data_IF_657980695802
#
_entry.id   IF_657980695802
#
_cell.length_a   1.000
_cell.length_b   1.000
_cell.length_c   1.000
_cell.angle_alpha   90.00
_cell.angle_beta   90.00
_cell.angle_gamma   90.00
#
_symmetry.space_group_name_H-M   'P 1'
#
loop_
_entity.id
_entity.type
_entity.pdbx_description
1 polymer ?
#
# COMPACT_ATOMS: atom_id res chain seq x y z
N UNK A 1 57.98 43.39 -47.02
CA UNK A 1 57.47 42.11 -46.54
C UNK A 1 56.82 42.02 -45.11
N UNK A 2 55.95 42.87 -44.50
CA UNK A 2 54.78 42.86 -44.87
C UNK A 2 53.83 41.60 -44.32
N UNK A 3 54.41 40.53 -43.45
CA UNK A 3 53.73 39.62 -43.07
C UNK A 3 53.55 39.22 -41.47
N UNK A 4 54.32 39.95 -40.53
CA UNK A 4 54.03 40.44 -39.30
C UNK A 4 52.19 40.62 -38.64
N UNK A 5 52.58 42.27 -39.45
CA UNK A 5 50.72 42.45 -39.17
C UNK A 5 49.86 41.65 -39.39
N UNK A 6 49.39 40.82 -40.56
CA UNK A 6 48.93 40.05 -40.56
C UNK A 6 48.36 39.00 -39.49
N UNK A 7 49.08 38.33 -39.23
CA UNK A 7 49.15 37.31 -38.05
C UNK A 7 48.58 38.37 -36.89
N UNK A 8 48.73 39.26 -36.37
CA UNK A 8 47.75 39.82 -35.04
C UNK A 8 46.67 40.23 -35.43
N UNK A 9 45.40 40.45 -36.33
CA UNK A 9 44.60 40.46 -37.12
C UNK A 9 43.82 38.99 -37.30
N UNK A 10 44.62 38.24 -37.59
CA UNK A 10 43.82 36.93 -37.27
C UNK A 10 43.36 36.50 -35.90
N UNK A 11 44.55 36.92 -34.67
CA UNK A 11 44.36 36.52 -33.54
C UNK A 11 42.74 37.03 -33.05
N UNK A 12 42.59 38.34 -33.71
CA UNK A 12 41.44 39.22 -33.05
C UNK A 12 39.64 38.66 -33.85
N UNK A 13 40.08 38.20 -35.07
CA UNK A 13 38.85 37.73 -35.69
C UNK A 13 38.31 36.15 -35.14
N UNK A 14 39.31 35.78 -34.74
CA UNK A 14 38.80 34.07 -34.00
C UNK A 14 38.02 33.86 -32.65
N UNK A 15 38.16 35.35 -31.76
CA UNK A 15 37.20 35.47 -30.38
C UNK A 15 36.03 35.95 -30.24
N UNK A 16 35.54 36.15 -31.40
CA UNK A 16 34.16 37.26 -31.54
C UNK A 16 33.06 36.17 -32.43
N UNK A 17 33.65 34.50 -32.22
CA UNK A 17 32.76 33.63 -32.84
C UNK A 17 31.87 32.39 -32.02
N UNK A 18 32.07 32.85 -30.69
CA UNK A 18 31.63 32.19 -29.09
C UNK A 18 30.23 32.87 -29.33
N UNK A 19 29.65 33.50 -29.58
CA UNK A 19 28.57 34.38 -29.15
C UNK A 19 27.23 33.74 -29.74
N UNK A 20 26.72 32.36 -29.83
CA UNK A 20 26.06 31.42 -30.20
C UNK A 20 25.65 30.52 -29.25
N UNK A 21 25.75 30.01 -28.34
CA UNK A 21 24.20 28.95 -27.86
C UNK A 21 22.94 29.73 -27.07
N UNK A 22 21.88 29.41 -28.84
CA UNK A 22 20.90 29.35 -28.26
C UNK A 22 20.73 28.36 -26.99
N UNK A 23 20.23 28.74 -26.10
CA UNK A 23 19.82 28.49 -24.68
C UNK A 23 18.42 28.22 -25.11
N UNK A 24 17.92 26.87 -26.02
CA UNK A 24 16.25 26.68 -26.31
C UNK A 24 15.52 26.40 -24.76
N UNK A 25 14.53 27.27 -24.81
CA UNK A 25 13.37 28.16 -24.08
C UNK A 25 13.04 26.99 -23.66
N UNK A 26 13.63 25.74 -22.42
CA UNK A 26 12.89 25.32 -22.05
C UNK A 26 11.68 25.49 -21.13
N UNK A 27 10.46 25.71 -21.72
CA UNK A 27 9.11 25.29 -21.39
C UNK A 27 9.22 24.71 -19.91
N UNK A 28 8.79 25.76 -19.00
CA UNK A 28 9.18 25.55 -17.30
C UNK A 28 7.98 24.45 -17.24
N UNK A 29 8.52 23.48 -16.78
CA UNK A 29 8.21 22.44 -16.05
C UNK A 29 7.87 22.16 -14.90
N UNK A 30 7.59 23.62 -14.29
CA UNK A 30 7.22 23.68 -13.21
C UNK A 30 6.23 22.77 -13.03
N UNK A 31 5.97 21.65 -11.92
CA UNK A 31 4.69 20.73 -11.37
C UNK A 31 3.88 21.93 -10.89
N UNK A 32 3.01 21.71 -11.16
CA UNK A 32 1.71 22.61 -10.32
C UNK A 32 2.35 22.58 -8.77
N UNK A 33 2.15 23.84 -8.03
CA UNK A 33 2.35 23.99 -7.07
C UNK A 33 1.12 23.03 -6.17
N UNK A 34 1.20 21.99 -5.83
CA UNK A 34 0.44 21.53 -4.60
C UNK A 34 0.18 22.28 -3.72
N UNK A 35 -1.07 22.57 -3.56
CA UNK A 35 -1.54 23.64 -2.51
C UNK A 35 -1.16 22.54 -1.16
N UNK A 36 -0.29 22.93 -0.54
CA UNK A 36 0.35 22.52 0.76
C UNK A 36 -0.95 22.41 1.66
N UNK A 37 -1.37 21.73 2.55
CA UNK A 37 -2.76 21.89 3.65
C UNK A 37 -2.36 22.95 4.10
N UNK A 38 -3.22 23.98 3.75
CA UNK A 38 -3.03 25.27 4.42
C UNK A 38 -3.66 24.79 5.82
N UNK A 39 -2.69 24.84 6.46
CA UNK A 39 -3.16 24.73 8.25
C UNK A 39 -3.68 24.00 8.81
N UNK A 40 -3.50 22.78 10.00
CA UNK A 40 -4.07 22.21 10.56
C UNK A 40 -5.29 22.41 10.88
N UNK A 41 -6.60 21.95 10.81
CA UNK A 41 -7.50 22.54 11.54
C UNK A 41 -7.96 22.48 12.83
N UNK A 42 -8.29 23.40 13.15
CA UNK A 42 -8.29 23.88 15.08
C UNK A 42 -9.34 23.56 15.58
N UNK A 43 -10.30 23.01 14.72
CA UNK A 43 -11.55 22.38 15.39
C UNK A 43 -11.60 20.96 15.17
N UNK A 44 -12.10 20.22 15.58
CA UNK A 44 -11.81 18.82 14.44
C UNK A 44 -13.77 18.13 15.33
N UNK A 45 -14.38 17.46 14.86
CA UNK A 45 -15.95 16.93 15.16
C UNK A 45 -14.85 15.34 15.99
N UNK A 46 -16.38 15.13 16.75
CA UNK A 46 -16.24 13.75 17.60
C UNK A 46 -16.57 12.84 16.83
N UNK A 47 -16.68 12.67 15.90
CA UNK A 47 -17.35 11.62 14.87
C UNK A 47 -15.89 10.30 14.93
N UNK A 48 -16.73 9.19 14.95
CA UNK A 48 -15.39 8.21 15.22
C UNK A 48 -15.85 7.46 13.57
N UNK A 49 -14.47 7.95 12.49
CA UNK A 49 -14.29 7.26 11.26
C UNK A 49 -12.83 6.83 11.13
N UNK A 50 -12.52 5.82 11.97
CA UNK A 50 -10.71 5.95 12.36
C UNK A 50 -9.80 5.72 10.82
N UNK A 51 -8.79 6.14 10.49
CA UNK A 51 -7.46 6.36 9.64
C UNK A 51 -6.55 6.23 9.85
N UNK A 52 -5.72 5.48 9.05
CA UNK A 52 -4.29 5.23 9.10
C UNK A 52 -3.61 6.52 8.95
N UNK A 53 -2.88 6.87 9.29
CA UNK A 53 -1.90 8.03 8.70
C UNK A 53 -0.72 7.71 8.87
N UNK A 54 0.36 8.74 8.26
CA UNK A 54 1.40 8.18 8.31
C UNK A 54 2.55 9.84 8.27
N UNK A 55 3.54 9.84 9.28
CA UNK A 55 4.38 11.17 8.99
C UNK A 55 5.84 10.61 9.34
N UNK A 56 6.48 10.73 8.36
CA UNK A 56 7.64 10.25 8.08
C UNK A 56 7.67 8.40 7.74
N UNK A 57 7.81 7.79 8.94
CA UNK A 57 8.11 6.36 9.06
C UNK A 57 6.87 6.13 10.03
N UNK A 58 6.82 6.71 10.47
CA UNK A 58 5.64 6.44 11.77
C UNK A 58 4.41 6.90 11.33
N UNK A 59 3.22 5.31 11.17
CA UNK A 59 2.34 5.05 10.73
C UNK A 59 1.38 4.86 12.39
N UNK A 60 0.23 5.82 12.60
CA UNK A 60 -0.74 5.61 13.45
C UNK A 60 -2.12 5.79 13.11
N UNK A 61 -2.78 5.29 14.34
CA UNK A 61 -4.52 5.25 13.84
C UNK A 61 -5.36 6.21 14.36
N UNK A 62 -5.65 7.58 13.64
CA UNK A 62 -6.76 8.46 13.91
C UNK A 62 -7.94 8.27 14.85
N UNK A 63 -8.86 8.60 15.16
CA UNK A 63 -10.07 8.78 15.45
C UNK A 63 -11.15 8.58 14.22
N UNK A 64 -10.74 9.70 13.64
CA UNK A 64 -10.97 10.56 12.81
C UNK A 64 -9.93 10.93 11.45
N UNK A 65 -10.35 11.67 9.85
CA UNK A 65 -9.44 12.51 8.81
C UNK A 65 -8.53 13.73 9.80
N UNK A 66 -9.98 14.19 10.47
CA UNK A 66 -9.58 15.48 10.54
C UNK A 66 -8.45 15.54 11.95
N UNK A 67 -8.72 14.95 13.04
CA UNK A 67 -7.51 14.81 14.21
C UNK A 67 -6.26 14.75 13.27
N UNK A 68 -6.30 13.21 12.03
CA UNK A 68 -4.95 12.96 11.96
C UNK A 68 -4.46 14.21 11.35
N UNK A 69 -4.93 15.04 10.10
CA UNK A 69 -4.33 16.02 9.95
C UNK A 69 -4.30 17.50 10.69
N UNK A 70 -5.00 17.31 12.25
CA UNK A 70 -4.60 18.85 13.12
C UNK A 70 -2.98 17.96 14.06
N UNK A 71 -2.69 16.79 13.61
CA UNK A 71 -1.72 16.68 14.24
C UNK A 71 -0.61 16.41 13.45
N UNK A 72 -0.93 16.58 11.61
CA UNK A 72 0.23 16.49 10.92
C UNK A 72 0.38 15.58 10.11
N UNK A 73 -0.56 14.18 10.43
CA UNK A 73 -0.53 13.23 9.58
C UNK A 73 -1.22 12.76 8.17
N UNK A 74 -0.98 13.01 7.56
CA UNK A 74 -1.25 12.36 5.98
C UNK A 74 -1.66 10.86 6.01
N UNK A 75 -3.28 10.81 5.71
CA UNK A 75 -4.04 9.77 5.75
C UNK A 75 -3.75 8.99 4.33
N UNK A 76 -2.96 7.75 4.46
CA UNK A 76 -2.38 6.86 3.40
C UNK A 76 -3.73 5.65 3.54
N UNK A 77 -4.76 5.49 4.71
CA UNK A 77 -5.94 4.59 4.52
C UNK A 77 -7.07 4.40 5.06
N UNK A 78 -8.16 4.20 5.04
CA UNK A 78 -9.50 4.20 5.67
C UNK A 78 -9.15 3.39 6.51
N UNK A 79 -9.99 3.15 7.74
CA UNK A 79 -9.82 2.13 8.96
C UNK A 79 -8.59 2.54 9.81
N UNK A 80 -8.35 1.18 10.76
CA UNK A 80 -7.17 1.77 11.47
C UNK A 80 -5.52 0.89 10.94
N UNK A 81 -5.02 1.64 11.35
CA UNK A 81 -3.44 0.88 10.94
C UNK A 81 -3.31 -0.70 10.99
N UNK A 82 -3.32 -1.51 10.13
CA UNK A 82 -3.04 -3.05 10.48
C UNK A 82 -1.54 -3.16 11.15
N UNK A 83 -1.44 -3.94 11.84
CA UNK A 83 -0.37 -4.27 12.23
C UNK A 83 0.73 -5.06 11.73
N UNK A 84 -0.10 -6.00 10.61
CA UNK A 84 0.24 -6.55 9.23
C UNK A 84 0.72 -6.02 8.06
N UNK A 85 1.44 -6.24 7.18
CA UNK A 85 1.07 -6.28 5.84
C UNK A 85 0.29 -7.50 5.61
N UNK A 86 -0.51 -7.31 5.55
CA UNK A 86 -2.10 -7.91 4.98
C UNK A 86 -3.00 -7.54 3.71
N UNK A 87 -3.20 -8.52 2.51
CA UNK A 87 -3.63 -7.71 1.07
C UNK A 87 -4.70 -7.63 1.19
N UNK A 88 -5.77 -6.50 0.86
CA UNK A 88 -6.90 -6.15 1.11
C UNK A 88 -7.48 -6.57 2.63
N UNK A 89 -8.26 -5.68 3.17
CA UNK A 89 -9.29 -4.70 2.84
C UNK A 89 -10.04 -4.05 4.23
N UNK A 90 -10.22 -2.76 3.52
CA UNK A 90 -10.62 -1.67 4.55
C UNK A 90 -12.09 -2.21 5.32
N UNK A 91 -11.63 -1.32 6.39
CA UNK A 91 -13.41 -0.38 7.00
C UNK A 91 -13.47 -1.70 8.13
N UNK A 92 -13.78 -0.88 9.26
CA UNK A 92 -14.40 -0.83 10.30
C UNK A 92 -14.19 -2.10 11.19
N UNK A 93 -14.86 -1.55 12.79
CA UNK A 93 -15.05 -2.86 13.68
C UNK A 93 -15.94 -3.39 13.15
N UNK A 94 -15.98 -4.65 12.71
CA UNK A 94 -17.24 -5.28 12.40
C UNK A 94 -16.98 -6.28 13.52
N UNK A 95 -18.19 -6.47 14.03
CA UNK A 95 -18.48 -7.79 14.49
C UNK A 95 -18.21 -9.08 13.48
N UNK A 96 -17.15 -9.55 13.70
CA UNK A 96 -17.35 -10.61 12.62
C UNK A 96 -18.54 -11.42 12.78
N UNK A 97 -19.56 -11.08 11.92
CA UNK A 97 -20.50 -12.04 11.68
C UNK A 97 -19.86 -13.15 11.64
N UNK A 98 -20.17 -14.28 12.55
CA UNK A 98 -20.05 -15.32 13.02
C UNK A 98 -20.26 -15.76 11.02
N UNK A 99 -19.10 -16.41 10.15
CA UNK A 99 -19.10 -16.17 8.83
C UNK A 99 -20.35 -16.83 8.42
N UNK A 100 -20.94 -15.71 7.65
CA UNK A 100 -22.25 -16.30 7.16
C UNK A 100 -22.19 -17.70 6.33
N UNK A 101 -22.18 -18.88 6.38
CA UNK A 101 -21.29 -19.93 5.68
C UNK A 101 -22.68 -20.07 4.28
N UNK A 102 -22.21 -19.61 3.44
CA UNK A 102 -22.33 -19.79 1.83
C UNK A 102 -21.10 -19.37 0.88
N UNK A 103 -20.18 -19.67 1.13
CA UNK A 103 -18.89 -20.04 0.65
C UNK A 103 -19.01 -22.02 0.44
N UNK A 104 -19.40 -22.46 -0.44
CA UNK A 104 -18.85 -23.04 -1.47
C UNK A 104 -17.39 -24.20 -0.25
N UNK A 105 -17.80 -25.15 0.37
CA UNK A 105 -16.58 -25.42 0.75
C UNK A 105 -15.73 -24.91 2.26
N UNK A 106 -17.26 -24.12 2.98
CA UNK A 106 -16.63 -23.64 4.30
C UNK A 106 -17.89 -24.01 5.48
N UNK A 107 -18.01 -25.09 6.31
CA UNK A 107 -18.96 -24.85 7.13
C UNK A 107 -19.22 -24.31 8.45
N UNK A 108 -20.19 -23.32 8.22
CA UNK A 108 -20.94 -22.96 9.35
C UNK A 108 -21.09 -22.70 10.60
N UNK A 109 -21.49 -22.95 11.39
CA UNK A 109 -21.33 -23.02 12.80
C UNK A 109 -22.07 -24.46 13.12
N UNK A 110 -22.42 -24.88 11.92
CA UNK A 110 -23.41 -26.12 12.19
C UNK A 110 -22.43 -27.25 12.61
N UNK A 111 -23.13 -28.51 12.77
CA UNK A 111 -22.37 -30.04 13.09
C UNK A 111 -22.05 -30.67 11.75
N UNK A 112 -20.72 -31.52 11.67
CA UNK A 112 -20.30 -31.09 10.20
C UNK A 112 -21.20 -33.04 10.12
N UNK A 113 -21.12 -33.50 8.87
CA UNK A 113 -22.27 -34.46 8.28
C UNK A 113 -20.78 -35.70 8.80
N UNK A 114 -21.22 -36.68 8.99
CA UNK A 114 -20.52 -38.41 9.40
C UNK A 114 -20.27 -38.75 7.76
N UNK A 115 -20.36 -38.10 7.27
CA UNK A 115 -19.84 -38.16 5.54
C UNK A 115 -18.03 -38.87 5.52
N UNK A 116 -17.89 -40.07 4.92
CA UNK A 116 -16.11 -39.83 4.82
C UNK A 116 -15.75 -39.67 3.58
N UNK A 117 -15.10 -38.95 3.38
CA UNK A 117 -14.09 -38.24 2.45
C UNK A 117 -12.98 -38.05 2.67
N UNK A 118 -11.96 -38.40 3.23
CA UNK A 118 -11.21 -37.66 3.82
C UNK A 118 -10.12 -37.37 3.28
N UNK A 119 -9.34 -36.21 3.85
CA UNK A 119 -8.59 -35.26 3.22
C UNK A 119 -7.20 -35.21 4.22
N UNK A 120 -6.31 -34.67 3.84
CA UNK A 120 -5.02 -34.39 3.75
C UNK A 120 -5.12 -32.97 4.36
N UNK A 121 -4.83 -32.51 5.77
CA UNK A 121 -4.23 -31.25 6.13
C UNK A 121 -3.44 -30.77 7.01
N UNK A 122 -2.91 -29.45 6.79
CA UNK A 122 -1.59 -29.08 7.35
C UNK A 122 -2.07 -27.97 8.31
N UNK A 123 -1.88 -27.67 9.31
CA UNK A 123 -1.55 -26.77 10.26
C UNK A 123 -0.23 -26.12 11.10
N UNK A 124 0.52 -25.35 10.42
CA UNK A 124 1.82 -25.41 10.68
C UNK A 124 2.65 -26.52 10.27
N UNK A 125 3.80 -27.28 11.66
CA UNK A 125 4.32 -28.51 10.84
C UNK A 125 3.33 -29.88 11.29
N UNK A 126 2.23 -29.66 11.70
CA UNK A 126 1.31 -30.79 12.15
C UNK A 126 0.39 -31.09 10.95
N UNK A 127 0.75 -32.25 10.56
CA UNK A 127 0.04 -33.00 9.08
C UNK A 127 -0.61 -34.24 9.33
N UNK A 128 -2.35 -34.12 9.46
CA UNK A 128 -3.40 -34.99 9.75
C UNK A 128 -4.26 -35.28 8.16
N UNK A 129 -4.86 -36.46 8.65
CA UNK A 129 -5.86 -37.13 7.75
C UNK A 129 -6.97 -36.36 8.86
N UNK A 130 -8.32 -35.99 8.21
CA UNK A 130 -9.57 -35.78 8.52
C UNK A 130 -10.10 -36.41 7.98
N UNK A 131 -11.55 -37.03 8.66
CA UNK A 131 -12.44 -38.23 7.74
C UNK A 131 -13.24 -37.11 6.80
N UNK A 132 -13.34 -36.08 7.34
CA UNK A 132 -14.28 -35.23 5.85
C UNK A 132 -13.42 -33.50 6.05
N UNK A 133 -13.94 -32.92 4.60
CA UNK A 133 -13.70 -31.52 4.57
C UNK A 133 -13.78 -30.27 5.67
N UNK A 134 -15.30 -30.93 6.06
CA UNK A 134 -16.02 -30.09 7.19
C UNK A 134 -14.74 -30.49 8.54
N UNK A 135 -14.17 -31.49 9.20
CA UNK A 135 -13.54 -31.55 10.32
C UNK A 135 -12.44 -30.97 9.97
N UNK A 136 -11.53 -31.29 9.11
CA UNK A 136 -10.32 -30.33 8.85
C UNK A 136 -10.70 -29.09 8.94
N UNK A 137 -11.55 -28.16 8.49
CA UNK A 137 -11.75 -26.50 8.43
C UNK A 137 -12.03 -26.43 9.74
N UNK A 138 -13.46 -27.49 10.39
CA UNK A 138 -13.19 -26.90 12.03
C UNK A 138 -12.34 -26.71 12.95
N UNK A 139 -11.15 -28.03 13.00
CA UNK A 139 -10.34 -27.80 13.57
C UNK A 139 -8.81 -27.05 12.99
N UNK A 140 -9.35 -25.92 11.63
CA UNK A 140 -8.78 -25.01 11.48
C UNK A 140 -7.27 -25.50 10.44
N UNK A 141 -7.14 -26.89 10.06
CA UNK A 141 -6.36 -26.72 9.40
C UNK A 141 -6.59 -26.99 7.71
N UNK A 142 -5.47 -26.60 6.97
CA UNK A 142 -5.73 -25.88 5.72
C UNK A 142 -5.71 -27.17 5.05
N UNK A 143 -6.50 -27.62 3.75
CA UNK A 143 -6.47 -29.02 2.99
C UNK A 143 -4.99 -28.89 2.24
N UNK A 144 -4.38 -29.59 2.21
CA UNK A 144 -3.94 -30.24 0.77
C UNK A 144 -3.42 -31.14 -0.38
N UNK A 145 -4.49 -32.22 0.18
CA UNK A 145 -4.76 -32.66 -1.17
C UNK A 145 -6.19 -33.65 -0.20
N UNK A 146 -6.61 -34.04 -1.59
CA UNK A 146 -8.17 -35.23 -1.12
C UNK A 146 -7.37 -36.53 -1.20
N UNK A 147 -8.09 -37.13 0.00
CA UNK A 147 -7.50 -38.41 0.42
C UNK A 147 -6.65 -37.70 1.62
N UNK A 148 -6.33 -39.77 2.40
CA UNK A 148 -5.37 -39.52 3.34
C UNK A 148 -3.88 -39.32 3.14
N UNK A 149 -3.29 -38.69 4.47
CA UNK A 149 -1.81 -37.87 4.24
C UNK A 149 -0.90 -39.74 3.75
N UNK A 150 -0.23 -39.17 2.78
CA UNK A 150 1.40 -40.28 2.74
C UNK A 150 2.45 -39.98 3.08
#
# INVERSE_FOLDING_TARGET
MQFHRFRKLSVLAGLLLLAGCVAEGGVDHRPPLRPGPSQPPRICPMNYAPVCAQRGSSRQTFSNSCQARAEGYRVISNGRCSSRPGPGWGGAGGMHPPHQGNRPGRPGAGACTREFMPVCAQRGNDRRTFPNRCEADRAGYRIMSSGQCR
#
